data_IF_555323761602
#
_entry.id   IF_555323761602
#
_cell.length_a   1.000
_cell.length_b   1.000
_cell.length_c   1.000
_cell.angle_alpha   90.00
_cell.angle_beta   90.00
_cell.angle_gamma   90.00
#
_symmetry.space_group_name_H-M   'P 1'
#
loop_
_entity.id
_entity.type
_entity.pdbx_description
1 polymer ?
#
# COMPACT_ATOMS: atom_id res chain seq x y z
N UNK A 1 -10.44 13.37 4.93
CA UNK A 1 -10.79 14.57 3.74
C UNK A 1 -12.28 14.05 3.60
N UNK A 2 -12.67 15.28 2.99
CA UNK A 2 -14.11 15.40 2.69
C UNK A 2 -14.10 14.47 1.16
N UNK A 3 -15.55 13.80 1.31
CA UNK A 3 -15.75 12.98 0.08
C UNK A 3 -15.37 13.69 -1.53
N UNK A 4 -15.78 15.21 -1.59
CA UNK A 4 -15.79 16.02 -2.99
C UNK A 4 -13.80 16.54 -2.99
N UNK A 5 -12.95 16.78 -2.22
CA UNK A 5 -11.57 16.82 -2.48
C UNK A 5 -11.07 15.63 -2.67
N UNK A 6 -11.49 14.69 -1.69
CA UNK A 6 -10.54 13.27 -2.55
C UNK A 6 -10.84 12.47 -3.86
N UNK A 7 -12.43 12.82 -4.35
CA UNK A 7 -13.01 12.85 -5.80
C UNK A 7 -11.97 13.62 -6.79
N UNK A 8 -11.93 14.69 -6.24
CA UNK A 8 -11.13 15.84 -7.20
C UNK A 8 -9.37 15.22 -7.42
N UNK A 9 -9.14 14.96 -6.31
CA UNK A 9 -7.84 14.67 -6.23
C UNK A 9 -7.83 13.41 -7.26
N UNK A 10 -8.08 12.37 -6.89
CA UNK A 10 -8.80 10.79 -7.48
C UNK A 10 -8.58 10.78 -8.95
N UNK A 11 -9.70 11.76 -9.36
CA UNK A 11 -9.77 12.13 -10.68
C UNK A 11 -8.55 13.02 -11.31
N UNK A 12 -7.49 13.90 -10.92
CA UNK A 12 -7.20 14.58 -11.88
C UNK A 12 -5.65 14.06 -11.43
N UNK A 13 -5.11 13.19 -10.77
CA UNK A 13 -3.72 12.61 -10.32
C UNK A 13 -3.36 11.48 -11.65
N UNK A 14 -2.79 11.41 -12.27
CA UNK A 14 -2.44 10.56 -13.52
C UNK A 14 -1.33 10.25 -13.01
N UNK A 15 -0.09 10.83 -12.85
CA UNK A 15 1.36 10.25 -12.24
C UNK A 15 2.03 11.23 -11.69
N UNK A 16 3.14 10.88 -11.17
CA UNK A 16 3.92 11.81 -10.42
C UNK A 16 4.23 13.26 -10.30
N UNK A 17 4.67 13.15 -12.10
CA UNK A 17 4.49 14.70 -12.35
C UNK A 17 3.15 15.69 -11.67
N UNK A 18 2.11 15.35 -11.51
CA UNK A 18 0.68 15.42 -10.70
C UNK A 18 0.87 15.89 -9.52
N UNK A 19 1.88 15.50 -8.79
CA UNK A 19 2.16 14.89 -7.01
C UNK A 19 1.86 16.55 -6.38
N UNK A 20 3.13 17.12 -6.83
CA UNK A 20 3.58 18.41 -6.36
C UNK A 20 2.01 19.52 -6.23
N UNK A 21 1.39 19.83 -7.45
CA UNK A 21 0.76 20.65 -8.09
C UNK A 21 -0.64 20.28 -7.03
N UNK A 22 -0.94 18.75 -6.94
CA UNK A 22 -2.40 18.94 -6.51
C UNK A 22 -1.62 18.73 -5.02
N UNK A 23 -0.57 18.27 -4.31
CA UNK A 23 -0.49 18.74 -2.84
C UNK A 23 -0.34 20.06 -3.01
N UNK A 24 -0.13 21.22 -3.12
CA UNK A 24 -0.31 22.42 -3.08
C UNK A 24 -1.58 22.80 -3.62
N UNK A 25 -2.48 22.80 -4.47
CA UNK A 25 -4.01 22.53 -4.40
C UNK A 25 -4.92 22.50 -3.61
N UNK A 26 -4.86 21.75 -3.25
CA UNK A 26 -5.37 20.81 -1.81
C UNK A 26 -4.85 21.05 -0.81
N UNK A 27 -3.56 21.64 -0.04
CA UNK A 27 -2.86 21.48 1.04
C UNK A 27 -2.60 20.39 1.54
N UNK A 28 -2.21 19.12 0.65
CA UNK A 28 -2.30 18.03 1.17
C UNK A 28 -0.72 17.77 1.46
N UNK A 29 -0.24 16.66 1.76
CA UNK A 29 1.05 16.51 1.85
C UNK A 29 1.59 15.46 0.77
N UNK A 30 2.29 15.48 -0.12
CA UNK A 30 2.98 14.93 -1.85
C UNK A 30 2.49 13.40 -1.40
N UNK A 31 2.68 13.08 -0.30
CA UNK A 31 2.53 11.27 -0.43
C UNK A 31 1.20 10.88 -0.20
N UNK A 32 0.39 12.03 0.22
CA UNK A 32 -1.48 11.73 0.71
C UNK A 32 -1.86 11.50 -1.13
N UNK A 33 -1.65 12.36 -1.96
CA UNK A 33 -1.62 12.68 -3.11
C UNK A 33 -0.85 10.92 -3.93
N UNK A 34 -0.09 10.77 -3.88
CA UNK A 34 0.50 9.75 -4.33
C UNK A 34 -0.01 8.43 -3.78
N UNK A 35 -0.48 8.09 -2.38
CA UNK A 35 -1.21 7.11 -1.58
C UNK A 35 -2.46 6.91 -2.38
N UNK A 36 -3.10 8.28 -2.91
CA UNK A 36 -4.59 8.22 -3.77
C UNK A 36 -4.13 7.82 -5.02
N UNK A 37 -3.11 7.74 -5.65
CA UNK A 37 -2.92 7.19 -7.15
C UNK A 37 -2.47 5.86 -7.42
N UNK A 38 -2.11 5.41 -6.24
CA UNK A 38 -1.61 3.98 -5.45
C UNK A 38 -2.69 3.33 -5.90
N UNK A 39 -3.56 3.62 -4.81
CA UNK A 39 -5.22 2.95 -4.89
C UNK A 39 -5.75 2.71 -6.36
N UNK A 40 -5.50 3.69 -6.99
CA UNK A 40 -6.32 3.98 -8.19
C UNK A 40 -5.65 2.91 -9.06
N UNK A 41 -4.74 3.25 -8.95
CA UNK A 41 -3.60 2.00 -9.81
C UNK A 41 -3.82 0.76 -9.64
N UNK A 42 -3.93 -0.02 -8.33
CA UNK A 42 -3.84 -0.83 -7.70
C UNK A 42 -5.73 -1.65 -8.29
N UNK A 43 -6.36 -0.96 -7.73
CA UNK A 43 -8.39 -0.77 -8.13
C UNK A 43 -8.36 -0.94 -9.75
N UNK A 44 -7.61 -0.48 -10.62
CA UNK A 44 -7.36 -0.24 -12.25
C UNK A 44 -7.31 -1.87 -12.50
N UNK A 45 -6.52 -2.45 -11.64
CA UNK A 45 -5.30 -3.64 -12.40
C UNK A 45 -5.98 -4.82 -11.71
N UNK A 46 -6.49 -4.58 -10.06
CA UNK A 46 -7.50 -5.38 -10.20
C UNK A 46 -8.88 -5.95 -10.55
N UNK A 47 -9.19 -5.03 -11.05
CA UNK A 47 -10.44 -4.81 -12.54
C UNK A 47 -10.36 -5.56 -13.41
N UNK A 48 -9.14 -5.17 -13.73
CA UNK A 48 -8.67 -5.72 -15.33
C UNK A 48 -7.62 -6.77 -15.20
N UNK A 49 -7.47 -7.35 -14.30
CA UNK A 49 -6.09 -8.71 -14.71
C UNK A 49 -6.91 -9.87 -15.18
N UNK A 50 -8.33 -10.51 -14.83
CA UNK A 50 -8.70 -11.39 -15.43
C UNK A 50 -8.79 -11.12 -17.24
N UNK A 51 -9.35 -10.40 -17.48
CA UNK A 51 -9.14 -9.78 -19.22
C UNK A 51 -7.68 -9.89 -19.87
N UNK A 52 -7.07 -9.10 -19.35
CA UNK A 52 -5.19 -9.05 -19.21
C UNK A 52 -5.01 -10.61 -19.01
N UNK A 53 -5.13 -11.36 -18.27
CA UNK A 53 -4.76 -12.99 -18.23
C UNK A 53 -5.72 -13.54 -19.19
N UNK A 54 -6.65 -13.54 -19.46
CA UNK A 54 -7.63 -14.31 -20.94
C UNK A 54 -6.50 -14.08 -22.53
N UNK A 55 -5.82 -12.76 -21.98
CA UNK A 55 -5.17 -12.64 -23.35
C UNK A 55 -3.65 -12.73 -23.66
N UNK A 56 -3.22 -13.57 -22.61
CA UNK A 56 -1.74 -14.24 -22.30
C UNK A 56 -0.87 -14.70 -23.52
N UNK A 57 -1.89 -15.71 -24.19
CA UNK A 57 -1.07 -16.20 -25.42
C UNK A 57 -1.25 -15.03 -26.74
N UNK A 58 -2.46 -14.35 -26.84
CA UNK A 58 -2.13 -13.23 -27.58
C UNK A 58 -1.29 -12.31 -27.64
N UNK A 59 -0.88 -11.81 -25.98
CA UNK A 59 0.28 -10.64 -25.78
C UNK A 59 2.19 -11.99 -25.67
N UNK A 60 2.12 -13.07 -26.08
CA UNK A 60 2.74 -13.87 -26.02
C UNK A 60 3.03 -13.43 -27.42
N UNK A 61 1.94 -13.83 -28.59
CA UNK A 61 2.01 -13.86 -29.68
C UNK A 61 2.88 -12.59 -30.16
N UNK A 62 2.05 -11.61 -29.72
CA UNK A 62 2.40 -9.94 -30.31
C UNK A 62 4.09 -9.50 -29.69
N UNK A 63 4.23 -10.29 -28.51
CA UNK A 63 5.92 -10.38 -27.91
C UNK A 63 6.95 -11.04 -29.27
N UNK A 64 6.31 -12.46 -29.77
CA UNK A 64 7.24 -12.88 -30.44
C UNK A 64 6.99 -12.44 -31.95
N UNK A 65 6.42 -11.50 -32.21
CA UNK A 65 6.22 -10.56 -33.54
C UNK A 65 6.80 -9.31 -33.98
N UNK A 66 7.20 -8.93 -32.01
CA UNK A 66 8.27 -7.67 -31.97
C UNK A 66 8.14 -6.57 -31.63
N UNK A 67 7.08 -6.90 -30.81
CA UNK A 67 6.33 -5.90 -30.02
C UNK A 67 7.21 -6.02 -28.10
N UNK A 68 7.54 -4.80 -28.34
CA UNK A 68 8.77 -4.94 -26.64
C UNK A 68 7.38 -5.21 -25.41
N UNK A 69 7.62 -5.24 -24.26
CA UNK A 69 7.06 -5.29 -23.15
C UNK A 69 6.64 -3.96 -22.63
N UNK A 70 6.98 -3.18 -22.97
CA UNK A 70 6.72 -1.32 -22.81
C UNK A 70 5.55 -1.18 -23.84
N UNK A 71 5.73 -1.58 -25.05
CA UNK A 71 4.97 -1.25 -25.66
C UNK A 71 3.12 -2.02 -25.71
N UNK A 72 3.10 -3.18 -24.86
CA UNK A 72 2.17 -4.37 -24.67
C UNK A 72 1.64 -3.61 -23.57
N UNK A 73 2.62 -2.97 -22.63
CA UNK A 73 1.49 -2.18 -21.01
C UNK A 73 1.20 -0.69 -21.81
N UNK A 74 1.80 -0.08 -22.40
CA UNK A 74 1.16 0.74 -23.19
C UNK A 74 0.22 0.82 -24.04
N UNK A 75 0.17 -0.32 -24.40
CA UNK A 75 -1.21 -0.67 -25.73
C UNK A 75 -2.40 -0.99 -25.24
N UNK A 76 -2.61 -1.80 -23.76
CA UNK A 76 -3.55 -2.37 -22.59
C UNK A 76 -3.41 -1.93 -21.76
N UNK A 77 -2.83 -0.52 -21.48
CA UNK A 77 -3.02 -0.01 -20.09
C UNK A 77 -2.78 -0.31 -19.04
N UNK A 78 -1.76 -0.89 -18.85
CA UNK A 78 -1.36 -2.73 -17.86
C UNK A 78 0.22 -2.15 -17.58
N UNK A 79 0.65 -2.11 -16.22
CA UNK A 79 1.74 -2.02 -15.68
C UNK A 79 2.50 -2.97 -16.39
N UNK A 80 3.82 -2.64 -16.97
CA UNK A 80 4.89 -3.31 -17.78
C UNK A 80 5.49 -4.45 -16.58
N UNK A 81 5.43 -4.48 -15.46
CA UNK A 81 5.89 -5.88 -14.91
C UNK A 81 5.01 -7.11 -14.38
N UNK A 82 3.62 -6.82 -14.82
CA UNK A 82 2.48 -7.45 -14.60
C UNK A 82 2.27 -7.96 -16.16
N UNK A 83 2.62 -7.40 -17.45
CA UNK A 83 2.77 -7.77 -18.63
C UNK A 83 3.88 -9.02 -18.66
N UNK A 84 4.86 -8.56 -18.03
CA UNK A 84 6.19 -9.76 -17.70
C UNK A 84 5.77 -10.95 -17.23
N UNK A 85 4.95 -10.63 -16.11
CA UNK A 85 4.65 -11.52 -15.20
C UNK A 85 3.73 -12.65 -16.31
N UNK A 86 2.76 -12.01 -17.16
CA UNK A 86 1.74 -12.46 -17.37
C UNK A 86 2.33 -13.19 -18.92
N UNK A 87 3.53 -12.86 -19.89
CA UNK A 87 4.14 -13.79 -20.49
C UNK A 87 5.30 -14.78 -19.64
N UNK A 88 5.82 -14.52 -18.84
CA UNK A 88 5.85 -15.74 -18.35
C UNK A 88 5.76 -16.67 -17.56
N UNK A 89 4.66 -16.47 -17.53
CA UNK A 89 3.42 -17.33 -16.86
C UNK A 89 2.87 -18.21 -18.22
N UNK A 90 2.64 -17.84 -19.53
CA UNK A 90 2.33 -18.17 -21.00
C UNK A 90 3.72 -18.89 -21.30
N UNK A 91 4.83 -18.38 -20.70
CA UNK A 91 6.17 -19.44 -21.48
C UNK A 91 6.64 -20.51 -20.14
N UNK A 92 5.63 -20.92 -19.29
CA UNK A 92 5.67 -21.73 -18.10
C UNK A 92 7.04 -21.37 -17.59
N UNK A 93 7.56 -19.82 -16.74
CA UNK A 93 8.88 -19.53 -16.38
C UNK A 93 8.34 -18.74 -14.93
N UNK A 94 9.00 -19.42 -14.01
CA UNK A 94 8.65 -19.15 -12.80
C UNK A 94 9.53 -17.19 -12.40
N UNK A 95 8.59 -16.60 -12.51
CA UNK A 95 8.88 -15.13 -12.39
C UNK A 95 9.50 -14.74 -11.10
N UNK A 96 9.70 -15.62 -10.03
CA UNK A 96 10.28 -15.37 -8.87
C UNK A 96 11.95 -15.59 -9.36
N UNK A 97 12.51 -16.78 -10.00
CA UNK A 97 13.46 -17.32 -10.58
C UNK A 97 13.93 -16.00 -11.66
N UNK A 98 13.23 -15.96 -12.61
CA UNK A 98 13.44 -15.17 -13.66
C UNK A 98 13.92 -13.69 -13.24
N UNK A 99 13.37 -13.08 -12.07
CA UNK A 99 13.59 -11.87 -12.00
C UNK A 99 14.73 -11.11 -11.07
N UNK A 100 15.30 -12.86 -10.37
CA UNK A 100 16.62 -12.94 -9.64
C UNK A 100 17.64 -13.20 -10.48
N UNK A 101 17.67 -13.56 -11.42
CA UNK A 101 18.44 -14.20 -12.57
C UNK A 101 18.38 -13.87 -13.72
N UNK A 102 18.14 -12.49 -14.30
CA UNK A 102 18.06 -12.62 -15.44
C UNK A 102 19.48 -12.05 -16.09
N UNK A 103 20.28 -11.93 -15.80
CA UNK A 103 21.65 -12.42 -16.41
C UNK A 103 22.04 -13.65 -16.79
N UNK A 104 21.47 -14.87 -16.35
CA UNK A 104 21.38 -16.31 -16.64
C UNK A 104 20.00 -16.53 -17.58
N UNK A 105 18.97 -15.97 -17.89
CA UNK A 105 18.26 -16.10 -18.90
C UNK A 105 18.81 -16.28 -20.49
N UNK A 106 18.65 -17.51 -21.36
CA UNK A 106 19.75 -17.22 -22.55
C UNK A 106 18.40 -16.30 -23.41
N UNK A 107 17.51 -15.72 -23.32
CA UNK A 107 16.69 -14.73 -24.19
C UNK A 107 17.50 -13.75 -23.80
N UNK A 108 18.31 -13.16 -24.29
CA UNK A 108 18.68 -11.82 -23.80
C UNK A 108 17.30 -10.67 -24.42
N UNK A 109 16.89 -10.97 -25.44
CA UNK A 109 15.93 -9.74 -25.66
C UNK A 109 14.53 -10.02 -24.66
N UNK A 110 14.64 -10.55 -24.11
CA UNK A 110 13.93 -11.04 -23.26
C UNK A 110 14.04 -10.49 -21.31
N UNK A 111 15.57 -11.14 -21.18
CA UNK A 111 16.05 -10.32 -19.92
C UNK A 111 16.09 -8.81 -19.60
N UNK A 112 16.51 -8.71 -21.36
CA UNK A 112 16.72 -6.97 -21.71
C UNK A 112 15.07 -6.12 -21.23
N UNK A 113 14.32 -6.24 -21.59
CA UNK A 113 12.93 -6.11 -21.59
C UNK A 113 12.62 -6.05 -20.21
N UNK A 114 12.47 -7.09 -19.65
CA UNK A 114 12.02 -7.54 -18.31
C UNK A 114 12.56 -6.70 -17.15
N UNK A 115 14.17 -6.54 -17.31
CA UNK A 115 14.85 -5.08 -16.55
C UNK A 115 14.00 -3.66 -17.11
N UNK A 116 13.99 -3.61 -18.06
CA UNK A 116 13.16 -2.84 -18.58
C UNK A 116 11.69 -2.64 -17.98
N UNK A 117 11.27 -3.24 -18.03
CA UNK A 117 9.68 -3.24 -16.89
C UNK A 117 9.80 -3.36 -15.69
N UNK A 118 10.66 -3.78 -14.82
CA UNK A 118 10.68 -3.40 -13.58
C UNK A 118 11.63 -2.40 -13.16
N UNK A 119 12.25 -1.62 -13.78
CA UNK A 119 12.76 0.26 -13.82
C UNK A 119 11.65 0.78 -13.84
N UNK A 120 10.61 0.34 -14.77
CA UNK A 120 9.57 1.52 -15.30
C UNK A 120 8.46 1.41 -14.53
N UNK A 121 7.95 0.15 -13.93
CA UNK A 121 7.07 -0.14 -13.06
C UNK A 121 7.18 0.48 -11.91
N UNK A 122 7.15 1.56 -11.37
CA UNK A 122 6.52 2.19 -9.91
C UNK A 122 5.91 1.27 -8.89
N UNK A 123 4.92 0.44 -8.86
CA UNK A 123 3.54 -0.13 -8.19
C UNK A 123 3.49 -1.64 -8.38
N UNK A 124 4.22 -2.33 -8.98
CA UNK A 124 4.44 -3.81 -9.06
C UNK A 124 5.54 -4.70 -9.21
N UNK A 125 6.62 -3.57 -9.52
CA UNK A 125 7.94 -4.03 -9.55
C UNK A 125 8.43 -4.39 -8.49
N UNK A 126 9.45 -5.48 -7.55
CA UNK A 126 10.25 -5.69 -6.67
C UNK A 126 10.71 -4.54 -6.17
N UNK A 127 11.12 -3.20 -6.63
CA UNK A 127 11.55 -1.90 -5.64
C UNK A 127 10.57 -1.92 -4.93
N UNK A 128 9.03 -1.31 -5.91
CA UNK A 128 8.12 -0.58 -5.80
C UNK A 128 7.28 -1.89 -4.06
N UNK A 129 7.19 -3.11 -4.44
CA UNK A 129 7.25 -4.00 -3.14
C UNK A 129 7.53 -3.45 -1.65
N UNK A 130 9.11 -3.14 -2.37
CA UNK A 130 9.79 -2.79 -0.82
C UNK A 130 10.37 -1.53 -0.49
N UNK A 131 9.67 -0.63 -1.26
CA UNK A 131 9.63 0.93 -0.59
C UNK A 131 8.12 0.97 -0.33
N UNK A 132 6.87 0.22 -0.43
CA UNK A 132 5.58 -0.09 0.23
C UNK A 132 6.13 -0.37 1.77
N UNK A 133 6.78 -1.98 1.96
CA UNK A 133 6.83 -2.42 2.89
C UNK A 133 7.78 -1.75 3.86
N UNK A 134 8.94 -0.59 3.34
CA UNK A 134 9.40 0.28 4.03
C UNK A 134 8.58 1.56 4.38
N UNK A 135 7.70 1.87 4.38
CA UNK A 135 6.79 2.78 4.61
C UNK A 135 5.80 1.69 5.39
N UNK A 136 5.30 0.85 5.40
CA UNK A 136 4.70 -0.15 6.50
C UNK A 136 5.44 0.14 7.52
N UNK A 137 6.68 -0.62 7.93
CA UNK A 137 7.49 -0.79 8.75
C UNK A 137 7.79 0.64 9.66
N UNK A 138 8.27 2.16 8.98
CA UNK A 138 8.22 3.24 9.26
C UNK A 138 7.10 3.89 10.21
N UNK A 139 6.13 3.55 9.50
CA UNK A 139 4.45 3.98 10.44
C UNK A 139 4.06 2.65 11.57
N UNK A 140 4.76 1.57 11.04
CA UNK A 140 4.75 0.98 12.41
C UNK A 140 5.68 1.46 13.46
N UNK A 141 6.76 1.79 13.17
CA UNK A 141 7.69 1.88 14.43
C UNK A 141 7.58 3.66 14.92
N UNK A 142 6.12 4.26 14.25
CA UNK A 142 6.25 5.56 14.71
C UNK A 142 5.01 5.74 15.60
N UNK A 143 3.97 4.33 15.71
CA UNK A 143 2.99 3.80 16.59
C UNK A 143 3.89 3.14 17.90
N UNK A 144 4.76 2.65 17.68
CA UNK A 144 5.38 2.60 18.57
C UNK A 144 5.97 3.42 19.66
N UNK A 145 6.55 4.30 18.75
CA UNK A 145 7.49 5.62 19.58
C UNK A 145 6.13 6.23 20.49
N UNK A 146 5.39 6.27 20.46
CA UNK A 146 4.19 7.23 20.33
C UNK A 146 3.40 6.26 21.73
N UNK A 147 3.13 5.37 21.51
CA UNK A 147 2.86 4.29 22.50
C UNK A 147 4.02 4.36 23.87
N UNK A 148 4.96 4.18 23.52
CA UNK A 148 6.56 4.30 24.16
C UNK A 148 6.34 5.82 25.26
N UNK A 149 6.48 6.85 24.58
CA UNK A 149 6.26 8.25 24.81
C UNK A 149 4.78 8.35 25.78
N UNK A 150 3.52 7.76 25.55
CA UNK A 150 2.66 7.23 26.48
C UNK A 150 2.68 6.62 27.78
N UNK A 151 3.96 6.32 27.79
CA UNK A 151 3.90 4.83 28.60
C UNK A 151 2.60 3.57 28.87
N UNK A 152 2.74 3.55 27.80
CA UNK A 152 1.50 2.02 27.03
C UNK A 152 2.02 1.12 26.94
N UNK A 153 1.92 -0.21 27.44
CA UNK A 153 2.45 -1.17 27.45
C UNK A 153 2.12 -1.92 25.72
N UNK A 154 2.59 -2.51 25.12
CA UNK A 154 1.82 -3.25 23.90
C UNK A 154 2.86 -4.43 23.57
N UNK A 155 2.11 -5.87 22.85
CA UNK A 155 2.36 -6.84 22.57
C UNK A 155 2.61 -6.44 20.56
N UNK A 156 3.84 -6.69 20.32
CA UNK A 156 4.35 -6.62 19.14
C UNK A 156 3.62 -7.33 18.48
N UNK A 157 3.33 -7.97 16.54
CA UNK A 157 2.82 -8.86 16.04
C UNK A 157 3.90 -10.04 16.61
N UNK A 158 5.48 -9.89 16.32
CA UNK A 158 6.08 -11.63 16.55
C UNK A 158 6.28 -11.37 17.80
N UNK A 159 5.70 -10.71 19.05
CA UNK A 159 5.96 -11.50 20.18
C UNK A 159 4.35 -12.47 20.30
N UNK A 160 3.29 -12.07 19.42
CA UNK A 160 1.92 -12.63 19.63
C UNK A 160 1.58 -13.84 18.70
N UNK A 161 2.99 -13.90 17.54
CA UNK A 161 3.12 -14.85 16.79
C UNK A 161 4.03 -16.29 17.72
N UNK A 162 5.18 -15.44 18.22
CA UNK A 162 5.76 -16.65 19.38
C UNK A 162 4.99 -17.01 20.44
N UNK A 163 3.44 -16.52 20.87
CA UNK A 163 2.91 -17.26 22.06
C UNK A 163 1.92 -17.97 21.38
N UNK A 164 1.72 -18.26 19.66
CA UNK A 164 0.89 -19.21 19.46
C UNK A 164 -0.57 -18.64 18.71
N UNK A 165 -0.56 -17.12 18.27
CA UNK A 165 -1.69 -16.53 18.12
C UNK A 165 -1.57 -16.63 16.73
N UNK A 166 -2.76 -17.20 16.07
CA UNK A 166 -3.30 -17.24 14.77
C UNK A 166 -3.36 -15.62 14.11
N UNK A 167 -4.14 -14.89 14.98
CA UNK A 167 -4.50 -13.43 14.32
C UNK A 167 -3.67 -11.97 14.97
N UNK A 168 -3.59 -11.27 14.50
CA UNK A 168 -1.93 -10.33 15.04
C UNK A 168 -2.42 -8.81 14.71
N UNK A 169 -3.06 -8.06 15.29
CA UNK A 169 -2.91 -6.89 15.10
C UNK A 169 -1.41 -6.28 15.29
N UNK A 170 -1.07 -5.49 14.38
CA UNK A 170 0.49 -4.82 14.80
C UNK A 170 0.87 -4.82 16.41
N UNK A 171 -0.17 -3.95 16.76
CA UNK A 171 0.08 -3.54 18.19
C UNK A 171 -1.42 -4.25 19.04
N UNK A 172 -1.03 -5.11 19.86
CA UNK A 172 -1.88 -5.29 21.22
C UNK A 172 -1.99 -4.67 22.18
N UNK A 173 -2.75 -4.27 22.87
CA UNK A 173 -2.58 -3.58 24.01
C UNK A 173 -3.35 -4.10 25.44
N UNK A 174 -2.31 -4.93 26.40
CA UNK A 174 -2.70 -5.75 27.60
C UNK A 174 -3.73 -5.15 28.20
N UNK A 175 -3.63 -3.91 28.58
CA UNK A 175 -4.87 -3.32 29.05
C UNK A 175 -5.66 -1.91 28.31
N UNK A 176 -6.92 -1.82 28.01
CA UNK A 176 -7.93 -1.18 27.25
C UNK A 176 -7.10 0.18 27.76
N UNK A 177 -6.80 1.48 26.66
CA UNK A 177 -6.57 2.47 26.47
C UNK A 177 -7.85 3.79 26.08
N UNK A 178 -7.94 4.39 27.09
CA UNK A 178 -9.13 5.78 26.29
C UNK A 178 -8.28 6.25 25.27
N UNK A 179 -8.75 6.66 24.15
CA UNK A 179 -8.13 7.33 22.87
C UNK A 179 -9.52 7.87 22.70
N UNK A 180 -9.66 9.46 22.37
CA UNK A 180 -10.23 9.95 22.27
C UNK A 180 -11.84 9.84 22.85
N UNK A 181 -12.06 9.34 23.91
CA UNK A 181 -13.47 8.66 24.65
C UNK A 181 -13.64 7.54 24.09
N UNK A 182 -12.75 6.76 23.47
CA UNK A 182 -13.36 5.24 22.65
C UNK A 182 -12.08 4.29 23.20
N UNK A 183 -12.62 3.03 23.72
CA UNK A 183 -11.22 2.15 24.43
C UNK A 183 -11.05 1.31 23.30
N UNK A 184 -9.82 1.00 23.57
CA UNK A 184 -9.02 1.24 21.95
C UNK A 184 -8.00 -0.15 22.91
N UNK A 185 -8.00 -1.87 22.53
CA UNK A 185 -7.26 -2.78 22.64
C UNK A 185 -6.77 -3.35 22.15
N UNK A 186 -6.07 -2.79 20.92
CA UNK A 186 -5.52 -3.01 19.65
C UNK A 186 -5.26 -1.63 18.81
N UNK A 187 -3.88 -1.65 18.08
CA UNK A 187 -3.59 -0.63 16.98
C UNK A 187 -3.24 -1.41 15.68
N UNK A 188 -3.73 -0.88 14.74
CA UNK A 188 -3.17 -1.59 13.28
C UNK A 188 -2.83 0.02 12.76
N UNK A 189 -1.79 -0.16 12.17
CA UNK A 189 -0.69 0.75 10.78
C UNK A 189 -1.02 0.91 9.84
N UNK A 190 -1.51 1.37 8.83
CA UNK A 190 -1.67 1.24 7.33
C UNK A 190 -0.67 2.69 6.67
N UNK A 191 0.35 2.35 6.20
CA UNK A 191 1.10 3.55 5.47
C UNK A 191 0.16 3.67 3.74
N UNK A 192 -1.11 3.72 3.54
CA UNK A 192 -1.97 3.90 2.93
C UNK A 192 -2.63 5.00 3.22
N UNK A 193 -3.73 5.21 2.02
CA UNK A 193 -4.88 6.19 2.44
C UNK A 193 -5.93 5.01 2.44
N UNK A 194 -6.94 5.55 3.49
CA UNK A 194 -8.09 4.98 3.94
C UNK A 194 -9.48 5.50 3.16
N UNK A 195 -9.81 4.57 1.92
CA UNK A 195 -10.94 4.55 1.45
C UNK A 195 -12.15 3.50 1.84
N UNK A 196 -13.48 3.85 1.53
CA UNK A 196 -14.63 2.79 1.82
C UNK A 196 -14.49 1.31 1.52
N UNK A 197 -14.06 1.09 0.14
CA UNK A 197 -14.07 0.09 -0.43
C UNK A 197 -12.80 -0.92 0.56
N UNK A 198 -12.03 -0.08 -0.23
CA UNK A 198 -10.57 -0.78 1.30
C UNK A 198 -10.59 -1.07 2.82
N UNK A 199 -11.19 -0.30 3.23
CA UNK A 199 -11.50 -0.48 4.93
C UNK A 199 -12.53 -1.76 4.37
N UNK A 200 -14.02 -1.79 4.27
CA UNK A 200 -14.88 -2.90 3.86
C UNK A 200 -13.88 -4.10 3.36
N UNK A 201 -13.21 -4.31 2.87
CA UNK A 201 -12.13 -5.41 2.88
C UNK A 201 -11.45 -6.16 3.99
N UNK A 202 -10.99 -4.81 4.29
CA UNK A 202 -9.85 -4.83 5.72
C UNK A 202 -10.80 -5.52 7.14
N UNK A 203 -12.00 -4.73 7.19
CA UNK A 203 -13.11 -5.30 8.15
C UNK A 203 -13.31 -6.53 8.28
N UNK A 204 -13.52 -7.28 6.56
CA UNK A 204 -14.07 -8.43 6.32
C UNK A 204 -13.11 -9.56 6.94
N UNK A 205 -11.87 -9.33 6.20
CA UNK A 205 -10.78 -10.06 6.09
C UNK A 205 -9.98 -10.21 7.76
N UNK A 206 -9.59 -8.83 8.39
CA UNK A 206 -9.03 -8.82 9.39
C UNK A 206 -10.17 -8.20 10.62
N UNK A 207 -10.28 -6.96 10.80
CA UNK A 207 -10.26 -6.15 11.92
C UNK A 207 -11.67 -6.67 12.67
N UNK A 208 -12.77 -7.56 12.01
CA UNK A 208 -14.27 -7.95 12.56
C UNK A 208 -13.21 -9.30 13.77
N UNK A 209 -12.45 -10.15 13.08
CA UNK A 209 -11.42 -11.13 13.88
C UNK A 209 -11.18 -10.36 15.27
N UNK A 210 -9.92 -9.54 14.70
CA UNK A 210 -9.38 -8.93 16.02
C UNK A 210 -10.11 -8.13 17.21
N UNK A 211 -11.21 -7.38 16.57
CA UNK A 211 -12.86 -7.27 17.54
C UNK A 211 -13.53 -8.60 18.29
N UNK A 212 -13.00 -9.67 17.35
CA UNK A 212 -14.07 -11.07 17.97
C UNK A 212 -13.00 -11.29 19.44
N UNK A 213 -11.94 -11.13 19.02
CA UNK A 213 -10.70 -11.69 19.91
C UNK A 213 -10.61 -10.65 21.02
N UNK A 214 -10.16 -9.48 20.83
CA UNK A 214 -9.40 -8.51 21.54
C UNK A 214 -10.59 -7.43 22.00
N UNK A 215 -11.58 -7.06 21.33
CA UNK A 215 -12.38 -5.88 21.37
C UNK A 215 -12.34 -5.10 20.41
N UNK A 216 -12.89 -3.37 21.04
CA UNK A 216 -12.51 -2.32 20.15
C UNK A 216 -11.17 -2.11 19.87
N UNK A 217 -10.97 -1.30 18.70
CA UNK A 217 -9.40 -1.43 18.50
C UNK A 217 -9.22 0.25 17.47
N UNK A 218 -8.06 0.12 17.14
CA UNK A 218 -7.65 1.80 16.56
C UNK A 218 -7.08 1.24 15.50
N UNK A 219 -7.08 1.66 13.79
CA UNK A 219 -7.18 1.95 12.78
C UNK A 219 -6.37 3.23 12.64
N UNK A 220 -4.87 3.45 11.93
CA UNK A 220 -4.30 4.31 11.41
C UNK A 220 -4.06 4.61 10.22
N UNK A 221 -4.73 5.10 9.60
CA UNK A 221 -4.54 5.22 7.76
C UNK A 221 -3.38 6.36 7.97
N UNK A 222 -1.46 6.27 7.79
CA UNK A 222 -0.81 7.49 7.73
C UNK A 222 -1.42 8.52 6.75
N UNK A 223 -1.82 7.77 5.17
CA UNK A 223 -2.40 9.44 4.39
C UNK A 223 -3.56 10.14 4.37
N UNK A 224 -4.41 9.56 5.35
CA UNK A 224 -5.74 10.41 6.06
C UNK A 224 -6.68 9.09 5.43
N UNK A 225 -7.70 9.47 5.15
CA UNK A 225 -9.44 8.71 4.64
C UNK A 225 -10.16 9.58 4.51
N UNK A 226 -11.06 8.84 3.81
CA UNK A 226 -12.17 9.60 3.17
C UNK A 226 -13.05 9.53 4.57
N UNK A 227 -14.10 10.61 4.27
CA UNK A 227 -15.08 10.87 5.59
C UNK A 227 -16.02 9.80 5.12
N UNK A 228 -16.58 9.15 6.44
CA UNK A 228 -17.95 8.59 5.91
C UNK A 228 -17.62 7.34 6.30
N UNK A 229 -16.25 6.93 5.99
CA UNK A 229 -16.08 5.42 6.61
C UNK A 229 -16.82 5.10 7.77
N UNK A 230 -17.49 4.10 8.00
CA UNK A 230 -17.87 3.13 8.60
C UNK A 230 -16.93 2.55 9.51
N UNK A 231 -17.36 2.71 11.07
CA UNK A 231 -16.20 2.88 12.04
C UNK A 231 -16.21 1.61 13.08
N UNK A 232 -17.52 0.68 12.48
CA UNK A 232 -17.94 -0.64 13.59
C UNK A 232 -17.62 -0.90 14.50
N UNK A 233 -17.45 0.27 15.41
CA UNK A 233 -16.71 -0.13 16.87
C UNK A 233 -15.45 0.43 17.12
N UNK A 234 -14.70 0.29 15.87
CA UNK A 234 -13.33 0.95 15.83
C UNK A 234 -12.74 2.24 16.34
N UNK A 235 -11.84 3.09 16.29
CA UNK A 235 -11.80 4.00 16.33
C UNK A 235 -10.49 4.49 14.47
N UNK A 236 -11.27 5.31 14.00
CA UNK A 236 -10.27 6.01 12.40
C UNK A 236 -8.92 6.83 13.46
N UNK A 237 -8.23 6.89 13.15
CA UNK A 237 -7.14 8.35 12.78
C UNK A 237 -6.41 8.00 11.89
N UNK A 238 -5.43 9.07 11.59
CA UNK A 238 -4.28 9.76 11.01
C UNK A 238 -3.13 9.99 11.19
N UNK A 239 -2.41 10.46 10.69
CA UNK A 239 -1.06 11.00 10.83
C UNK A 239 -1.18 12.23 12.25
N UNK A 240 -2.73 12.73 12.65
CA UNK A 240 -2.97 13.72 13.26
C UNK A 240 -3.05 12.48 14.77
N UNK A 241 -2.72 11.30 15.49
CA UNK A 241 -3.25 10.35 16.21
C UNK A 241 -3.20 11.04 17.33
N UNK A 242 -2.08 11.91 17.86
CA UNK A 242 -1.92 12.74 19.22
C UNK A 242 -2.17 14.48 18.83
N UNK A 243 -2.59 14.91 19.47
CA UNK A 243 -2.53 16.87 19.92
C UNK A 243 -1.21 16.99 20.02
N UNK A 244 -0.50 16.50 21.07
CA UNK A 244 0.31 16.65 21.58
C UNK A 244 1.64 15.32 21.07
N UNK A 245 2.37 15.66 20.31
CA UNK A 245 3.50 14.29 19.72
C UNK A 245 5.18 15.20 20.23
N UNK A 246 5.64 14.02 20.73
CA UNK A 246 6.86 14.75 21.17
C UNK A 246 8.08 15.24 19.23
N UNK A 247 8.33 16.46 19.39
CA UNK A 247 9.20 16.74 18.27
C UNK A 247 9.91 16.24 16.93
N UNK A 248 10.35 14.78 18.01
CA UNK A 248 11.15 13.94 17.09
C UNK A 248 9.74 12.82 16.62
N UNK A 249 9.02 12.54 17.38
CA UNK A 249 7.88 11.67 16.21
C UNK A 249 7.10 12.50 15.34
N UNK A 250 6.79 13.67 15.76
CA UNK A 250 6.39 14.75 14.88
C UNK A 250 7.24 14.50 13.55
N UNK A 251 8.33 14.64 13.71
CA UNK A 251 9.34 14.79 12.23
C UNK A 251 9.61 13.21 11.55
N UNK A 252 9.65 12.62 12.11
CA UNK A 252 9.05 10.89 11.61
C UNK A 252 8.02 10.88 10.77
N UNK A 253 6.53 11.48 11.21
CA UNK A 253 5.23 11.61 10.78
C UNK A 253 5.45 12.66 9.00
N UNK A 254 6.27 13.83 9.82
CA UNK A 254 6.28 14.78 8.30
C UNK A 254 7.50 13.63 7.55
N UNK A 255 8.51 12.87 7.78
CA UNK A 255 9.11 12.36 6.74
C UNK A 255 8.27 11.15 5.91
N UNK A 256 7.76 10.64 6.55
CA UNK A 256 6.60 9.34 5.85
C UNK A 256 5.74 9.89 5.16
N UNK A 257 4.93 11.22 5.65
CA UNK A 257 4.20 11.57 4.84
C UNK A 257 4.63 12.88 3.41
N UNK A 258 5.54 12.84 3.48
CA UNK A 258 6.90 13.09 2.22
C UNK A 258 7.28 12.32 1.20
N UNK A 259 7.59 10.59 1.72
CA UNK A 259 7.75 9.80 0.98
C UNK A 259 7.56 9.50 -0.03
N UNK A 260 7.96 9.74 -1.31
CA UNK A 260 7.57 9.50 -2.11
C UNK A 260 8.68 8.28 -2.83
N UNK A 261 8.54 7.67 -3.91
CA UNK A 261 9.76 6.64 -4.65
C UNK A 261 10.88 7.29 -5.57
N UNK A 262 11.96 7.05 -4.98
CA UNK A 262 12.96 7.96 -6.26
C UNK A 262 12.19 7.76 -7.61
N UNK A 263 12.58 9.01 -8.32
CA UNK A 263 11.73 9.07 -9.34
C UNK A 263 12.77 9.34 -10.28
#
# INVERSE_FOLDING_TARGET
MDKTEYNEIHRNVRDASDFEKLALDYCQPVGVVASILHQKIIDHVKKNYYFIQNKSALLLKKWKMGSSIIQLSEEYKFPPTLIATTLLKEMEMSKKYVFKHLNEIEDNRLAAEIKEALEADLYFSPEAHSFQARKGIFGEMIVARWLEYRNIEYLTEEELRKQGAEKTPDFLLPYPVEIRGQQVNWVESKAVFGNETEHQTYLEKQFSRYEELYGSGMVIYWYGYVDGISLEGHLLSDYRIDDEFDPDILRDVVELLNLTPDW
#
